data_IF_735197750291
#
_entry.id   IF_735197750291
#
_cell.length_a   1.000
_cell.length_b   1.000
_cell.length_c   1.000
_cell.angle_alpha   90.00
_cell.angle_beta   90.00
_cell.angle_gamma   90.00
#
_symmetry.space_group_name_H-M   'P 1'
#
loop_
_entity.id
_entity.type
_entity.pdbx_description
1 polymer ?
#
# COMPACT_ATOMS: atom_id res chain seq x y z
N UNK A 1 15.90 14.43 2.51
CA UNK A 1 15.36 13.50 3.05
C UNK A 1 14.52 13.84 3.79
N UNK A 2 13.54 12.72 3.58
CA UNK A 2 12.04 12.94 4.52
C UNK A 2 12.37 12.85 6.03
N UNK A 3 11.88 14.24 6.35
CA UNK A 3 11.66 14.37 7.78
C UNK A 3 10.73 13.82 8.68
N UNK A 4 11.15 13.17 9.80
CA UNK A 4 10.30 11.76 9.86
C UNK A 4 10.14 12.25 11.00
N UNK A 5 8.99 12.38 11.38
CA UNK A 5 8.20 12.25 13.20
C UNK A 5 8.16 11.58 14.04
N UNK A 6 8.36 11.57 15.36
CA UNK A 6 8.60 10.69 16.37
C UNK A 6 8.05 9.74 16.18
N UNK A 7 8.38 8.17 16.05
CA UNK A 7 7.95 7.42 15.94
C UNK A 7 7.62 6.36 17.24
N UNK A 8 6.27 5.73 17.02
CA UNK A 8 6.33 5.26 18.86
C UNK A 8 7.61 4.17 18.53
N UNK A 9 7.45 3.56 19.64
CA UNK A 9 8.63 2.42 20.05
C UNK A 9 7.99 1.29 19.66
N UNK A 10 9.31 0.54 18.32
CA UNK A 10 8.71 -0.57 17.43
C UNK A 10 8.78 -1.96 18.53
N UNK A 11 9.00 -2.46 19.69
CA UNK A 11 8.72 -3.06 20.54
C UNK A 11 7.80 -2.93 20.93
N UNK A 12 7.40 -2.19 21.25
CA UNK A 12 5.64 -1.56 22.33
C UNK A 12 5.22 -2.41 21.69
N UNK A 13 5.33 -1.71 20.43
CA UNK A 13 4.13 -1.96 19.02
C UNK A 13 4.15 -3.41 18.38
N UNK A 14 5.03 -3.78 18.52
CA UNK A 14 5.55 -5.40 18.07
C UNK A 14 4.77 -6.22 19.52
N UNK A 15 4.73 -5.92 20.59
CA UNK A 15 4.18 -6.88 21.75
C UNK A 15 2.34 -6.41 21.71
N UNK A 16 2.13 -5.18 20.94
CA UNK A 16 0.62 -4.92 21.07
C UNK A 16 0.03 -5.93 20.00
N UNK A 17 0.59 -6.04 18.81
CA UNK A 17 -0.02 -7.06 17.81
C UNK A 17 0.15 -8.22 17.30
N UNK A 18 1.02 -8.66 18.16
CA UNK A 18 1.53 -10.50 18.16
C UNK A 18 -0.15 -10.81 18.54
N UNK A 19 -0.67 -10.49 19.20
CA UNK A 19 -1.99 -11.42 19.23
C UNK A 19 -3.13 -11.20 18.67
N UNK A 20 -2.96 -10.18 17.76
CA UNK A 20 -3.84 -9.55 16.74
C UNK A 20 -3.83 -10.63 15.39
N UNK A 21 -3.03 -11.18 15.05
CA UNK A 21 -2.08 -12.03 13.79
C UNK A 21 -2.98 -13.27 13.48
N UNK A 22 -3.36 -13.72 14.60
CA UNK A 22 -3.73 -15.13 15.05
C UNK A 22 -5.53 -15.32 14.70
N UNK A 23 -6.17 -14.13 14.01
CA UNK A 23 -7.69 -13.87 14.40
C UNK A 23 -8.26 -14.66 12.90
N UNK A 24 -7.13 -15.03 12.03
CA UNK A 24 -7.18 -14.58 10.55
C UNK A 24 -7.78 -16.66 10.40
N UNK A 25 -8.71 -16.62 9.33
CA UNK A 25 -9.02 -17.85 8.79
C UNK A 25 -8.73 -18.32 7.38
N UNK A 26 -7.09 -18.83 7.45
CA UNK A 26 -6.70 -18.82 6.16
C UNK A 26 -7.28 -19.62 4.89
N UNK A 27 -8.76 -20.31 5.68
CA UNK A 27 -9.47 -21.74 5.00
C UNK A 27 -10.63 -20.87 3.95
N UNK A 28 -10.49 -19.41 4.54
CA UNK A 28 -12.08 -18.88 4.17
C UNK A 28 -11.42 -18.03 2.92
N UNK A 29 -12.68 -18.74 2.11
CA UNK A 29 -12.74 -18.28 0.57
C UNK A 29 -14.36 -17.81 -0.11
N UNK A 30 -14.56 -16.61 -0.55
CA UNK A 30 -16.14 -16.21 -0.99
C UNK A 30 -16.82 -17.10 -1.91
N UNK A 31 -18.00 -17.01 -1.87
CA UNK A 31 -18.68 -18.14 -3.04
C UNK A 31 -18.49 -17.30 -4.01
N UNK A 32 -17.80 -16.16 -4.51
CA UNK A 32 -17.90 -15.48 -5.82
C UNK A 32 -16.97 -14.80 -6.70
N UNK A 33 -15.86 -15.85 -6.37
CA UNK A 33 -14.21 -15.71 -6.58
C UNK A 33 -14.66 -15.42 -8.32
N UNK A 34 -13.63 -14.48 -9.07
CA UNK A 34 -13.36 -14.05 -10.23
C UNK A 34 -13.00 -15.09 -10.92
N UNK A 35 -13.35 -15.39 -12.57
CA UNK A 35 -12.16 -16.70 -12.49
C UNK A 35 -10.97 -16.00 -13.34
N UNK A 36 -9.92 -16.18 -13.35
CA UNK A 36 -8.53 -15.75 -13.13
C UNK A 36 -7.69 -16.54 -14.97
N UNK A 37 -7.65 -15.51 -15.65
CA UNK A 37 -7.13 -15.74 -17.26
C UNK A 37 -5.65 -15.69 -17.54
N UNK A 38 -5.48 -15.65 -18.16
CA UNK A 38 -3.91 -16.00 -18.66
C UNK A 38 -3.27 -14.23 -18.07
N UNK A 39 -2.28 -14.18 -17.15
CA UNK A 39 -1.49 -12.73 -17.03
C UNK A 39 -2.48 -12.45 -15.79
N UNK A 40 -3.80 -12.61 -15.54
CA UNK A 40 -4.19 -12.38 -14.52
C UNK A 40 -3.81 -12.56 -12.91
N UNK A 41 -3.98 -12.40 -12.05
CA UNK A 41 -4.03 -13.05 -10.28
C UNK A 41 -5.34 -12.79 -9.78
N UNK A 42 -5.39 -13.65 -8.49
CA UNK A 42 -6.67 -13.46 -7.93
C UNK A 42 -5.81 -12.89 -6.40
N UNK A 43 -6.85 -12.08 -5.99
CA UNK A 43 -6.34 -11.19 -4.71
C UNK A 43 -6.54 -12.25 -3.70
N UNK A 44 -7.10 -13.23 -3.81
CA UNK A 44 -7.35 -14.42 -2.80
C UNK A 44 -6.10 -15.26 -2.62
N UNK A 45 -5.66 -15.64 -4.30
CA UNK A 45 -4.06 -15.94 -3.87
C UNK A 45 -3.02 -15.74 -3.12
N UNK A 46 -2.98 -14.33 -3.11
CA UNK A 46 -1.63 -13.49 -1.62
C UNK A 46 -1.50 -14.36 -0.50
N UNK A 47 -0.71 -14.26 0.14
CA UNK A 47 -0.16 -14.69 1.16
C UNK A 47 -0.47 -13.73 2.82
N UNK A 48 -1.31 -14.42 3.59
CA UNK A 48 -1.07 -13.20 4.83
C UNK A 48 -0.60 -14.40 5.37
N UNK A 49 1.09 -13.51 6.48
CA UNK A 49 1.25 -12.46 6.38
C UNK A 49 1.42 -11.49 4.63
N UNK A 50 1.34 -9.87 4.52
CA UNK A 50 1.66 -9.64 2.87
C UNK A 50 2.71 -10.24 2.47
N UNK A 51 3.06 -10.58 0.95
CA UNK A 51 4.76 -10.99 0.71
C UNK A 51 4.83 -9.35 0.14
N UNK A 52 6.21 -9.02 -0.67
CA UNK A 52 6.63 -8.08 -1.57
C UNK A 52 7.54 -9.01 -2.40
N UNK A 53 6.60 -8.64 -4.07
CA UNK A 53 7.21 -8.93 -5.28
C UNK A 53 7.46 -7.71 -5.93
N UNK A 54 8.56 -7.70 -6.90
CA UNK A 54 8.49 -6.61 -8.18
C UNK A 54 7.25 -6.36 -8.42
N UNK A 55 7.05 -5.09 -8.86
CA UNK A 55 5.63 -4.27 -9.83
C UNK A 55 5.88 -5.04 -11.20
N UNK A 56 4.92 -4.95 -11.90
CA UNK A 56 5.01 -6.20 -13.29
C UNK A 56 5.32 -5.17 -14.22
N UNK A 57 5.08 -3.58 -14.09
CA UNK A 57 5.70 -2.45 -14.66
C UNK A 57 5.79 -1.40 -14.44
N UNK A 58 6.51 -0.10 -15.08
CA UNK A 58 6.94 0.94 -14.71
C UNK A 58 5.29 1.68 -13.93
N UNK A 59 5.37 2.05 -12.67
CA UNK A 59 4.51 2.56 -11.69
C UNK A 59 4.71 4.03 -11.57
N UNK A 60 4.00 4.77 -12.43
CA UNK A 60 3.46 5.78 -12.21
C UNK A 60 2.35 6.91 -11.37
N UNK A 61 2.61 7.70 -10.44
CA UNK A 61 1.88 8.62 -9.83
C UNK A 61 2.12 10.13 -10.19
N UNK A 62 0.56 10.39 -10.18
CA UNK A 62 0.75 12.21 -11.05
C UNK A 62 -0.37 13.01 -9.91
N UNK A 63 -0.49 14.41 -9.74
CA UNK A 63 -1.13 15.17 -9.56
C UNK A 63 -1.54 15.75 -11.19
N UNK A 64 -2.89 15.68 -11.44
CA UNK A 64 -2.67 16.39 -12.66
C UNK A 64 -2.00 16.25 -13.69
N UNK A 65 -1.08 16.86 -14.14
CA UNK A 65 -0.06 16.71 -15.23
C UNK A 65 1.34 16.58 -14.86
N UNK A 66 1.44 16.70 -13.29
CA UNK A 66 2.75 16.72 -12.70
C UNK A 66 3.09 15.21 -12.58
N UNK A 67 3.98 14.54 -12.80
CA UNK A 67 4.93 13.63 -12.28
C UNK A 67 4.98 13.88 -10.43
N UNK A 68 4.15 13.28 -9.82
CA UNK A 68 4.82 12.89 -8.20
C UNK A 68 6.01 11.79 -8.49
N UNK A 69 5.77 10.67 -8.60
CA UNK A 69 7.04 9.33 -8.28
C UNK A 69 6.77 8.36 -9.96
N UNK A 70 7.93 7.97 -10.25
CA UNK A 70 8.08 7.48 -11.22
C UNK A 70 8.87 6.42 -11.22
N UNK A 71 8.75 4.87 -11.21
CA UNK A 71 9.87 4.00 -11.13
C UNK A 71 9.80 2.67 -11.41
N UNK A 72 11.13 1.89 -12.22
CA UNK A 72 11.07 0.56 -12.46
C UNK A 72 11.02 -0.07 -11.32
N UNK A 73 11.46 0.09 -10.30
CA UNK A 73 11.97 -0.81 -8.98
C UNK A 73 10.89 -0.66 -7.76
N UNK A 74 9.67 0.01 -7.81
CA UNK A 74 8.71 -0.09 -6.86
C UNK A 74 8.41 -1.92 -6.65
N UNK A 75 7.66 -1.79 -5.76
CA UNK A 75 7.77 -3.44 -4.83
C UNK A 75 5.75 -3.44 -4.42
N UNK A 76 5.44 -4.53 -5.35
CA UNK A 76 3.95 -4.66 -4.71
C UNK A 76 3.95 -5.42 -3.28
N UNK A 77 3.09 -4.80 -2.24
CA UNK A 77 3.15 -5.02 -1.44
C UNK A 77 1.18 -6.31 -1.69
N UNK A 78 1.28 -7.51 -1.63
CA UNK A 78 0.38 -8.19 -1.68
C UNK A 78 -0.40 -9.11 -0.96
N UNK A 79 -1.73 -9.09 -0.19
CA UNK A 79 -2.28 -9.15 1.44
C UNK A 79 -3.60 -9.92 0.45
N UNK A 80 -3.81 -11.36 1.30
CA UNK A 80 -5.33 -11.73 0.85
C UNK A 80 -6.23 -10.80 0.98
N UNK A 81 -7.08 -10.63 -0.32
CA UNK A 81 -8.39 -10.14 -0.33
C UNK A 81 -8.34 -8.42 -1.12
N UNK A 82 -6.88 -8.10 -0.64
CA UNK A 82 -6.82 -6.72 -0.72
C UNK A 82 -5.30 -6.53 -2.61
N UNK A 83 -5.80 -5.62 -3.30
CA UNK A 83 -5.14 -5.60 -4.36
C UNK A 83 -3.93 -5.08 -4.73
N UNK A 84 -3.07 -5.34 -5.02
CA UNK A 84 -1.23 -5.15 -4.60
C UNK A 84 -1.50 -3.71 -4.84
N UNK A 85 -0.39 -2.83 -3.50
CA UNK A 85 -0.39 -1.85 -3.52
C UNK A 85 1.56 -1.38 -3.47
N UNK A 86 1.51 -0.31 -4.42
CA UNK A 86 2.77 -0.44 -4.84
C UNK A 86 3.67 0.96 -3.90
N UNK A 87 4.72 0.07 -3.56
CA UNK A 87 6.10 1.03 -2.67
C UNK A 87 7.05 1.68 -3.61
N UNK A 88 7.31 2.48 -3.87
CA UNK A 88 8.16 3.09 -4.61
C UNK A 88 9.70 3.65 -4.01
N UNK A 89 10.59 3.67 -3.77
CA UNK A 89 11.35 3.85 -3.19
C UNK A 89 11.85 5.73 -3.35
N UNK A 90 12.58 6.14 -2.24
CA UNK A 90 12.53 7.18 -2.14
C UNK A 90 13.33 8.46 -3.32
N UNK A 91 14.21 7.56 -3.91
CA UNK A 91 14.86 8.29 -5.00
C UNK A 91 13.81 8.36 -6.24
N UNK A 92 13.35 7.61 -6.26
CA UNK A 92 12.02 7.60 -7.63
C UNK A 92 10.67 8.44 -7.73
N UNK A 93 11.07 9.05 -6.31
CA UNK A 93 9.74 10.25 -5.71
C UNK A 93 9.81 11.62 -5.47
N UNK A 94 8.90 12.53 -5.55
CA UNK A 94 9.60 14.28 -5.17
C UNK A 94 9.13 14.39 -3.84
N UNK A 95 10.12 13.66 -3.28
CA UNK A 95 9.83 13.73 -1.40
C UNK A 95 9.56 15.12 -0.52
N UNK A 96 10.34 16.20 -1.34
CA UNK A 96 10.35 17.51 -1.00
C UNK A 96 8.78 18.23 -1.08
N UNK A 97 7.51 17.65 -1.95
CA UNK A 97 6.45 17.80 -1.40
C UNK A 97 5.73 17.13 -1.16
N UNK A 98 6.01 16.05 -0.32
CA UNK A 98 5.75 14.98 0.70
C UNK A 98 5.75 15.73 2.22
N UNK A 99 4.96 16.26 2.91
CA UNK A 99 4.71 16.70 4.01
C UNK A 99 3.90 16.05 5.17
N UNK A 100 4.55 15.71 6.46
CA UNK A 100 4.21 14.83 7.17
C UNK A 100 2.97 15.32 7.77
N UNK A 101 1.74 14.56 7.99
CA UNK A 101 0.81 15.55 8.36
C UNK A 101 0.07 14.89 9.92
N UNK A 102 0.84 14.46 10.78
CA UNK A 102 1.07 14.15 11.83
C UNK A 102 0.42 12.84 12.12
N UNK A 103 -0.37 11.97 11.26
CA UNK A 103 -1.43 10.84 11.37
C UNK A 103 0.19 9.69 11.01
N UNK A 104 -0.51 9.02 12.31
CA UNK A 104 0.52 7.65 12.49
C UNK A 104 -0.67 6.55 12.58
N UNK A 105 -0.46 5.45 11.53
CA UNK A 105 -1.52 4.30 11.78
C UNK A 105 -0.46 3.36 12.39
N UNK A 106 -1.27 2.05 13.03
CA UNK A 106 -0.38 0.76 13.19
C UNK A 106 -0.95 -0.45 12.13
N UNK A 107 0.01 -1.25 11.20
CA UNK A 107 -0.37 -2.51 10.70
C UNK A 107 0.37 -3.78 11.89
N UNK A 108 -0.93 -4.46 11.73
CA UNK A 108 -0.27 -5.69 12.64
C UNK A 108 1.02 -6.31 12.21
N UNK A 109 0.86 -6.64 10.54
CA UNK A 109 2.19 -7.30 10.33
C UNK A 109 3.15 -6.12 9.84
N UNK A 110 2.77 -4.81 9.86
CA UNK A 110 4.48 -3.72 9.07
C UNK A 110 4.85 -3.00 9.98
N UNK A 111 3.81 -2.20 10.95
CA UNK A 111 3.97 -1.46 12.18
C UNK A 111 3.82 -0.11 11.61
N UNK A 112 4.24 0.79 12.08
CA UNK A 112 3.79 2.35 11.99
C UNK A 112 3.80 3.27 10.83
N UNK A 113 2.83 3.26 10.01
CA UNK A 113 2.91 4.02 9.07
C UNK A 113 2.25 5.20 9.33
N UNK A 114 3.73 6.19 8.81
CA UNK A 114 3.58 7.75 8.97
C UNK A 114 2.38 8.46 7.31
N UNK A 115 1.78 9.35 7.34
CA UNK A 115 1.09 9.54 6.61
C UNK A 115 1.14 11.36 6.44
N UNK A 116 1.35 11.07 4.99
CA UNK A 116 2.02 12.63 4.20
C UNK A 116 0.52 13.53 3.47
N UNK A 117 0.61 14.59 3.40
CA UNK A 117 0.16 15.00 2.08
C UNK A 117 1.33 15.73 1.46
N UNK A 118 0.42 15.75 0.17
CA UNK A 118 1.45 16.15 -1.07
C UNK A 118 0.69 17.77 -1.29
N UNK A 119 1.91 18.38 -1.07
CA UNK A 119 1.99 19.75 -1.26
C UNK A 119 2.91 20.26 -2.32
N UNK A 120 2.60 20.38 -3.64
CA UNK A 120 3.24 20.88 -5.00
C UNK A 120 3.13 22.42 -5.22
N UNK A 121 4.36 22.91 -5.32
CA UNK A 121 3.92 24.48 -5.97
C UNK A 121 2.81 24.62 -6.91
N UNK A 122 2.04 25.86 -6.98
CA UNK A 122 0.94 26.01 -7.63
C UNK A 122 -0.22 24.85 -7.81
N UNK A 123 -0.38 24.21 -6.79
CA UNK A 123 -1.23 23.00 -6.87
C UNK A 123 -2.21 22.76 -5.50
N UNK A 124 -3.86 22.48 -5.73
CA UNK A 124 -3.82 22.28 -4.33
C UNK A 124 -3.37 20.78 -3.90
N UNK A 125 -3.49 21.56 -2.01
CA UNK A 125 -2.24 20.32 -1.27
C UNK A 125 -3.63 19.05 -1.43
N UNK A 126 -2.91 17.94 -1.38
CA UNK A 126 -4.04 16.84 -1.57
C UNK A 126 -3.71 15.70 0.21
N UNK A 127 -4.35 15.90 0.97
CA UNK A 127 -4.30 15.86 2.11
C UNK A 127 -4.48 14.07 2.02
N UNK A 128 -3.56 13.71 3.17
CA UNK A 128 -3.10 12.39 3.14
C UNK A 128 -3.00 11.54 1.71
N UNK A 129 -2.21 11.85 0.87
CA UNK A 129 -2.17 11.42 -0.24
C UNK A 129 -1.52 9.82 -0.50
N UNK A 130 -0.24 9.89 0.89
CA UNK A 130 0.62 9.34 0.62
C UNK A 130 1.09 8.74 2.53
N UNK A 131 1.67 7.42 1.93
CA UNK A 131 2.16 6.96 3.31
C UNK A 131 3.34 6.06 3.20
N UNK A 132 4.49 5.65 4.10
CA UNK A 132 5.49 5.27 4.57
C UNK A 132 5.42 4.21 6.15
N UNK A 133 6.31 3.14 5.55
CA UNK A 133 6.76 2.62 7.13
C UNK A 133 7.95 2.80 7.38
N UNK A 134 8.85 4.18 8.34
CA UNK A 134 10.03 3.80 7.96
C UNK A 134 10.64 3.29 8.76
N UNK A 135 10.33 2.35 9.73
CA UNK A 135 10.93 1.41 10.84
C UNK A 135 9.90 0.30 10.37
N UNK A 136 9.74 -0.42 9.50
CA UNK A 136 8.46 -1.70 9.61
C UNK A 136 9.33 -2.76 10.71
N UNK A 137 8.71 -3.94 11.03
CA UNK A 137 8.80 -4.97 11.77
C UNK A 137 9.52 -5.59 11.02
N UNK A 138 10.24 -6.36 12.14
CA UNK A 138 11.28 -7.28 11.88
C UNK A 138 11.39 -8.94 12.35
N UNK A 139 9.98 -8.97 12.50
CA UNK A 139 9.80 -10.44 13.60
C UNK A 139 8.84 -11.15 12.71
N UNK A 140 9.10 -11.17 11.37
CA UNK A 140 8.17 -12.23 10.16
C UNK A 140 8.98 -12.25 9.65
N UNK A 141 8.56 -13.63 8.51
CA UNK A 141 9.83 -14.30 7.51
C UNK A 141 9.77 -13.49 6.05
N UNK A 142 8.73 -12.72 6.05
CA UNK A 142 8.57 -11.52 4.79
C UNK A 142 9.52 -10.44 5.34
N UNK A 143 10.89 -10.01 4.44
CA UNK A 143 11.63 -8.95 4.87
C UNK A 143 10.72 -7.66 4.69
N UNK A 144 10.24 -7.15 5.14
CA UNK A 144 9.62 -5.70 5.46
C UNK A 144 10.88 -4.54 5.08
N UNK A 145 12.02 -4.79 5.91
CA UNK A 145 13.17 -3.97 5.89
C UNK A 145 13.39 -3.35 4.15
N UNK A 146 13.46 -4.23 3.30
CA UNK A 146 12.98 -4.11 1.70
C UNK A 146 12.23 -2.46 1.47
N UNK A 147 11.06 -2.29 2.26
CA UNK A 147 10.30 -1.15 2.25
C UNK A 147 10.70 0.07 3.28
N UNK A 148 11.71 -0.30 4.05
CA UNK A 148 11.69 0.90 5.19
C UNK A 148 12.08 2.04 4.39
N UNK A 149 11.09 3.33 4.55
CA UNK A 149 11.03 4.50 4.16
C UNK A 149 10.77 4.98 2.93
N UNK A 150 9.86 3.52 1.90
CA UNK A 150 9.36 3.97 0.60
C UNK A 150 7.95 4.08 0.85
N UNK A 151 7.22 4.51 -0.75
CA UNK A 151 6.38 5.72 0.00
C UNK A 151 5.49 4.71 -1.30
N UNK A 152 4.15 4.50 -0.68
CA UNK A 152 2.69 4.19 -1.46
C UNK A 152 2.21 5.41 -1.32
N UNK A 153 1.11 5.29 -2.00
CA UNK A 153 0.32 6.33 -2.79
C UNK A 153 -1.43 5.74 -2.80
N UNK A 154 -2.29 6.82 -2.70
CA UNK A 154 -3.71 6.18 -2.41
C UNK A 154 -4.18 6.82 -4.00
N UNK A 155 -4.81 5.90 -4.74
CA UNK A 155 -4.98 5.50 -6.44
C UNK A 155 -6.65 6.60 -6.02
N UNK A 156 -7.47 6.59 -5.04
CA UNK A 156 -8.52 7.53 -4.43
C UNK A 156 -8.58 9.03 -4.81
N UNK A 157 -6.77 9.46 -4.57
CA UNK A 157 -6.76 10.86 -4.53
C UNK A 157 -5.50 11.44 -5.41
N UNK A 158 -5.09 10.42 -6.04
CA UNK A 158 -4.08 10.65 -7.04
C UNK A 158 -4.40 10.18 -8.28
N UNK A 159 -3.96 10.08 -9.54
CA UNK A 159 -3.76 9.51 -11.11
C UNK A 159 -2.79 8.70 -10.75
N UNK A 160 -2.74 7.36 -10.61
CA UNK A 160 -1.82 6.12 -10.28
C UNK A 160 -2.03 5.06 -11.43
N UNK A 161 -0.55 4.68 -12.31
CA UNK A 161 -0.67 3.77 -13.22
C UNK A 161 0.72 2.76 -12.95
N UNK A 162 -0.10 1.82 -13.91
CA UNK A 162 0.90 0.72 -13.78
C UNK A 162 1.32 0.35 -15.03
N UNK A 163 2.29 0.63 -15.44
CA UNK A 163 2.83 0.61 -17.15
C UNK A 163 1.67 1.93 -17.65
N UNK A 164 0.89 1.70 -18.41
CA UNK A 164 -0.26 2.31 -19.53
C UNK A 164 -1.53 2.50 -18.54
N UNK A 165 -1.44 1.99 -17.88
CA UNK A 165 -3.12 1.38 -17.08
C UNK A 165 -3.05 2.44 -16.01
N UNK A 166 -4.33 3.17 -15.69
CA UNK A 166 -4.50 3.63 -14.87
C UNK A 166 -5.45 2.69 -13.64
N UNK A 167 -4.40 2.54 -12.42
CA UNK A 167 -5.45 1.93 -11.51
C UNK A 167 -6.71 2.20 -10.96
N UNK A 168 -7.86 1.84 -11.17
CA UNK A 168 -8.65 2.14 -9.83
C UNK A 168 -8.73 1.54 -8.39
N UNK A 169 -9.37 2.53 -7.36
CA UNK A 169 -8.68 2.67 -6.16
C UNK A 169 -9.79 1.27 -5.02
N UNK A 170 -8.96 0.53 -4.57
CA UNK A 170 -9.60 -0.52 -4.10
C UNK A 170 -10.36 0.52 -3.04
N UNK A 171 -11.99 -0.03 -2.83
CA UNK A 171 -12.89 -0.18 -2.18
C UNK A 171 -12.77 0.72 -0.64
N UNK A 172 -13.51 1.19 -0.31
CA UNK A 172 -13.93 1.28 1.48
C UNK A 172 -12.59 3.00 1.64
N UNK A 173 -11.90 3.42 0.52
CA UNK A 173 -11.26 4.39 0.98
C UNK A 173 -10.14 4.50 1.95
N UNK A 174 -9.91 3.18 3.27
CA UNK A 174 -9.01 3.36 3.23
C UNK A 174 -8.19 2.61 3.57
N UNK A 175 -8.28 1.82 2.29
CA UNK A 175 -6.73 1.14 1.16
C UNK A 175 -6.59 1.19 0.54
N UNK A 176 -5.14 1.15 0.57
CA UNK A 176 -3.93 1.58 -0.21
C UNK A 176 -4.08 0.81 -1.68
N UNK A 177 -4.66 -0.11 -2.51
CA UNK A 177 -4.77 -0.78 -3.33
C UNK A 177 -4.81 -0.60 -4.65
N UNK A 178 -4.30 -1.20 -5.35
CA UNK A 178 -4.82 -0.49 -6.97
C UNK A 178 -5.26 -1.60 -7.36
N UNK A 179 -5.92 -1.58 -8.29
CA UNK A 179 -7.22 -2.50 -9.05
C UNK A 179 -6.70 -1.85 -10.86
N UNK A 180 -6.12 -3.17 -11.35
CA UNK A 180 -5.73 -2.75 -12.58
C UNK A 180 -6.78 -4.00 -12.85
N UNK A 181 -6.57 -4.08 -14.25
CA UNK A 181 -7.57 -5.35 -15.48
C UNK A 181 -7.01 -6.77 -15.14
N UNK A 182 -5.66 -6.88 -14.92
CA UNK A 182 -4.89 -8.04 -14.28
C UNK A 182 -5.57 -8.57 -12.97
N UNK A 183 -6.22 -7.77 -11.71
CA UNK A 183 -6.30 -7.96 -10.70
C UNK A 183 -7.61 -8.73 -10.77
N UNK A 184 -8.35 -9.53 -10.29
CA UNK A 184 -9.54 -10.42 -9.81
C UNK A 184 -9.69 -10.60 -8.32
N UNK A 185 -11.09 -9.92 -8.25
CA UNK A 185 -11.64 -10.42 -7.14
C UNK A 185 -11.97 -11.49 -6.60
N UNK A 186 -13.28 -10.76 -5.34
CA UNK A 186 -13.83 -9.72 -5.03
C UNK A 186 -12.76 -9.13 -4.02
N UNK A 187 -12.24 -8.22 -4.24
CA UNK A 187 -11.50 -7.20 -3.45
C UNK A 187 -12.23 -6.92 -2.52
N UNK A 188 -11.65 -6.92 -1.11
CA UNK A 188 -11.88 -5.89 0.50
C UNK A 188 -12.03 -4.90 0.30
N UNK A 189 -12.97 -4.23 1.18
CA UNK A 189 -13.25 -2.22 1.34
C UNK A 189 -14.69 -2.27 1.29
N UNK A 190 -15.86 -3.19 0.59
CA UNK A 190 -16.90 -2.72 0.79
C UNK A 190 -17.75 -3.01 1.78
N UNK A 191 -18.88 -2.78 2.24
CA UNK A 191 -19.42 -2.98 3.43
C UNK A 191 -19.99 -4.45 3.77
N UNK A 192 -19.73 -5.30 5.03
CA UNK A 192 -19.44 -6.71 4.93
C UNK A 192 -18.44 -7.44 4.29
N UNK A 193 -17.15 -6.49 4.02
CA UNK A 193 -15.85 -7.26 3.24
C UNK A 193 -14.91 -7.29 4.87
N UNK A 194 -15.10 -6.44 6.27
CA UNK A 194 -14.50 -6.36 7.05
C UNK A 194 -13.71 -7.87 7.94
N UNK A 195 -14.14 -8.55 7.66
CA UNK A 195 -13.53 -10.27 7.83
C UNK A 195 -12.64 -10.97 6.80
N UNK A 196 -12.74 -10.13 5.98
CA UNK A 196 -11.60 -10.76 5.18
C UNK A 196 -10.41 -10.67 5.10
#
# INVERSE_FOLDING_TARGET
MIDWPDLPDKRALLARVRGHRSGWDAGFRPPNLEKVGSGEESVWDYPRPPRLDPAPATVTVRQDNVIVAKSDRALDLKETAGAPCPYLPPADVETEWLVPNGRISLCEWKGAAVEFDLAMPGQPRVTGAAWSYPDPFDDLAEDYSRIAGWIAFYPSKLACFVGDERARPQPGGLYGGWITDRIKGPVKGEPGTGHW
#
